data_IF_498886152750
#
_entry.id   IF_498886152750
#
_cell.length_a   1.000
_cell.length_b   1.000
_cell.length_c   1.000
_cell.angle_alpha   90.00
_cell.angle_beta   90.00
_cell.angle_gamma   90.00
#
_symmetry.space_group_name_H-M   'P 1'
#
loop_
_entity.id
_entity.type
_entity.pdbx_description
1 polymer ?
#
# COMPACT_ATOMS: atom_id res chain seq x y z
N UNK A 1 -11.78 3.69 3.79
CA UNK A 1 -11.49 2.74 3.28
C UNK A 1 -10.39 2.44 2.76
N UNK A 2 -9.19 1.42 3.64
CA UNK A 2 -7.93 0.98 2.60
C UNK A 2 -8.18 0.08 1.59
N UNK A 3 -7.64 0.47 0.61
CA UNK A 3 -7.96 -0.73 -0.58
C UNK A 3 -7.01 -1.33 -0.81
N UNK A 4 -6.52 -2.42 -0.13
CA UNK A 4 -5.20 -2.76 -0.72
C UNK A 4 -5.55 -3.64 -2.43
N UNK A 5 -4.09 -2.99 -2.91
CA UNK A 5 -4.06 -3.51 -4.26
C UNK A 5 -2.95 -4.44 -4.28
N UNK A 6 -2.76 -5.65 -5.60
CA UNK A 6 -1.77 -6.38 -5.67
C UNK A 6 -1.24 -6.61 -7.07
N UNK A 7 0.02 -6.94 -6.78
CA UNK A 7 0.62 -6.66 -7.91
C UNK A 7 1.62 -8.22 -8.72
N UNK A 8 1.05 -8.47 -10.01
CA UNK A 8 1.63 -9.62 -10.18
C UNK A 8 3.23 -9.37 -10.41
N UNK A 9 3.71 -10.37 -9.83
CA UNK A 9 5.22 -10.69 -9.51
C UNK A 9 6.12 -10.69 -10.71
N UNK A 10 5.52 -11.36 -12.12
CA UNK A 10 5.87 -11.63 -13.21
C UNK A 10 5.71 -10.71 -14.15
N UNK A 11 4.62 -10.05 -14.54
CA UNK A 11 4.12 -9.00 -15.42
C UNK A 11 3.99 -7.48 -15.12
N UNK A 12 3.83 -7.16 -13.56
CA UNK A 12 3.67 -6.12 -13.14
C UNK A 12 2.51 -5.53 -12.73
N UNK A 13 1.40 -6.49 -13.34
CA UNK A 13 -0.10 -6.37 -13.49
C UNK A 13 -0.82 -6.08 -11.89
N UNK A 14 -1.96 -4.75 -12.06
CA UNK A 14 -2.26 -4.62 -10.63
C UNK A 14 -3.66 -4.93 -10.71
N UNK A 15 -3.97 -5.46 -9.56
CA UNK A 15 -5.35 -6.03 -9.24
C UNK A 15 -5.77 -4.94 -8.44
N UNK A 16 -6.55 -4.27 -8.83
CA UNK A 16 -7.75 -3.39 -7.67
C UNK A 16 -8.49 -4.18 -7.66
N UNK A 17 -9.34 -3.94 -6.04
CA UNK A 17 -10.73 -4.48 -5.68
C UNK A 17 -11.52 -3.06 -5.97
N UNK A 18 -11.12 -2.03 -6.10
CA UNK A 18 -12.14 -0.60 -6.70
C UNK A 18 -12.46 -1.20 -8.03
N UNK A 19 -11.74 -1.68 -8.76
CA UNK A 19 -12.19 -1.85 -10.19
C UNK A 19 -12.71 -3.35 -10.48
N UNK A 20 -12.33 -4.48 -10.08
CA UNK A 20 -12.61 -5.91 -10.20
C UNK A 20 -11.48 -6.44 -11.29
N UNK A 21 -12.10 -7.07 -12.21
CA UNK A 21 -11.65 -7.50 -13.57
C UNK A 21 -13.25 -8.09 -14.22
N UNK A 22 -13.90 -7.01 -14.99
CA UNK A 22 -15.18 -7.39 -15.39
C UNK A 22 -14.80 -8.40 -16.32
N UNK A 23 -14.15 -8.18 -17.45
CA UNK A 23 -13.63 -9.12 -18.78
C UNK A 23 -13.63 -10.65 -18.51
N UNK A 24 -13.16 -10.95 -17.08
CA UNK A 24 -12.99 -12.49 -16.52
C UNK A 24 -14.26 -12.23 -15.37
N UNK A 25 -14.79 -11.72 -15.20
CA UNK A 25 -16.17 -12.05 -14.96
C UNK A 25 -16.17 -11.72 -12.93
N UNK A 26 -15.38 -10.90 -12.88
CA UNK A 26 -15.02 -10.28 -11.84
C UNK A 26 -15.45 -9.02 -11.44
N UNK A 27 -16.36 -9.09 -10.48
CA UNK A 27 -17.18 -7.89 -10.13
C UNK A 27 -16.26 -6.80 -9.69
N UNK A 28 -16.53 -5.47 -9.49
CA UNK A 28 -15.48 -3.98 -8.85
C UNK A 28 -16.11 -4.66 -7.33
N UNK A 29 -15.64 -4.16 -6.69
CA UNK A 29 -15.78 -4.54 -4.94
C UNK A 29 -15.24 -5.83 -4.19
N UNK A 30 -14.72 -7.12 -5.64
CA UNK A 30 -14.60 -8.24 -5.31
C UNK A 30 -13.17 -7.84 -4.52
N UNK A 31 -13.01 -8.58 -3.09
CA UNK A 31 -11.44 -8.33 -2.67
C UNK A 31 -10.34 -9.42 -3.26
N UNK A 32 -9.52 -9.50 -3.10
CA UNK A 32 -8.39 -10.32 -3.74
C UNK A 32 -8.46 -12.08 -2.62
N UNK A 33 -8.87 -11.74 -1.59
CA UNK A 33 -9.27 -12.56 -1.25
C UNK A 33 -10.49 -13.87 -1.27
N UNK A 34 -11.28 -13.28 -2.01
CA UNK A 34 -12.74 -13.46 -2.50
C UNK A 34 -12.21 -14.05 -4.31
N UNK A 35 -11.13 -13.83 -4.38
CA UNK A 35 -11.10 -14.50 -6.24
C UNK A 35 -11.17 -16.09 -6.10
N UNK A 36 -11.42 -16.30 -7.17
CA UNK A 36 -11.10 -18.03 -7.12
C UNK A 36 -9.56 -18.41 -7.05
N UNK A 37 -9.76 -19.81 -6.48
CA UNK A 37 -8.35 -20.07 -6.22
C UNK A 37 -7.68 -20.33 -7.66
N UNK A 38 -8.19 -20.69 -8.48
CA UNK A 38 -7.39 -20.38 -10.01
C UNK A 38 -7.80 -19.53 -10.95
N UNK A 39 -7.23 -18.31 -10.33
CA UNK A 39 -7.65 -17.04 -10.63
C UNK A 39 -6.17 -17.14 -11.32
N UNK A 40 -6.02 -16.81 -12.58
CA UNK A 40 -4.95 -16.26 -13.37
C UNK A 40 -5.11 -15.04 -13.53
N UNK A 41 -3.46 -14.10 -13.46
CA UNK A 41 -2.97 -12.72 -14.44
C UNK A 41 -3.44 -13.02 -15.71
N UNK A 42 -4.55 -11.67 -15.86
CA UNK A 42 -5.14 -11.31 -17.07
C UNK A 42 -3.87 -11.45 -18.28
N UNK A 43 -2.61 -10.61 -17.78
CA UNK A 43 -2.06 -10.07 -18.69
C UNK A 43 -0.68 -11.31 -19.44
N UNK A 44 -0.53 -11.47 -18.00
CA UNK A 44 0.57 -12.66 -18.54
C UNK A 44 0.20 -14.36 -17.88
N UNK A 45 -1.18 -14.93 -17.43
CA UNK A 45 -1.52 -15.85 -17.15
C UNK A 45 -0.52 -16.82 -15.74
N UNK A 46 0.11 -16.13 -15.37
CA UNK A 46 1.23 -16.63 -14.12
C UNK A 46 0.00 -16.24 -13.01
N UNK A 47 0.45 -17.66 -12.04
CA UNK A 47 0.01 -18.29 -11.03
C UNK A 47 0.46 -18.50 -9.79
N UNK A 48 1.68 -18.75 -9.83
CA UNK A 48 2.55 -19.67 -8.47
C UNK A 48 3.79 -20.73 -8.62
N UNK A 49 3.66 -21.09 -7.49
CA UNK A 49 4.21 -22.48 -7.80
C UNK A 49 3.39 -23.84 -8.15
N UNK A 50 2.89 -23.12 -9.14
CA UNK A 50 1.90 -24.19 -10.16
C UNK A 50 1.48 -23.17 -11.44
N UNK A 51 0.55 -23.86 -12.35
CA UNK A 51 0.08 -23.62 -12.93
C UNK A 51 -1.41 -22.81 -13.01
N UNK A 52 -2.17 -22.70 -11.59
CA UNK A 52 -3.35 -22.77 -11.16
C UNK A 52 -3.10 -21.69 -10.00
N UNK A 53 -3.62 -20.51 -10.19
CA UNK A 53 -3.64 -19.61 -8.56
C UNK A 53 -2.96 -18.40 -8.16
N UNK A 54 -3.28 -17.42 -7.07
CA UNK A 54 -3.31 -16.20 -6.06
C UNK A 54 -1.85 -16.00 -6.11
N UNK A 55 -0.91 -17.05 -5.55
CA UNK A 55 0.18 -16.72 -5.35
C UNK A 55 1.02 -15.86 -6.11
N UNK A 56 0.92 -15.66 -7.57
CA UNK A 56 1.41 -14.73 -8.62
C UNK A 56 1.43 -13.70 -7.91
N UNK A 57 1.03 -13.18 -6.78
CA UNK A 57 0.70 -11.63 -6.39
C UNK A 57 0.88 -11.18 -5.49
N UNK A 58 1.84 -10.25 -4.90
CA UNK A 58 1.82 -9.69 -3.75
C UNK A 58 1.15 -8.34 -3.59
N UNK A 59 0.86 -8.31 -2.53
CA UNK A 59 0.40 -6.65 -1.67
C UNK A 59 1.24 -5.74 -2.54
N UNK A 60 0.54 -4.87 -2.73
CA UNK A 60 1.66 -3.18 -3.25
C UNK A 60 1.34 -2.76 -1.91
N UNK A 61 2.53 -2.44 -1.61
CA UNK A 61 2.89 -1.60 -0.19
C UNK A 61 3.32 -0.70 -0.58
N UNK A 62 3.08 0.66 -0.19
CA UNK A 62 3.82 2.13 -0.43
C UNK A 62 4.75 1.71 0.62
N UNK A 63 6.46 1.93 0.33
CA UNK A 63 7.33 2.20 0.55
C UNK A 63 7.89 3.63 0.67
N UNK A 64 7.30 4.62 -0.05
CA UNK A 64 7.58 5.65 0.36
C UNK A 64 6.17 6.66 0.67
N UNK A 65 6.54 7.88 1.24
CA UNK A 65 5.62 8.74 1.65
C UNK A 65 5.65 10.19 1.55
N UNK A 66 4.91 11.01 0.83
CA UNK A 66 5.36 12.72 0.49
C UNK A 66 4.71 13.10 1.40
N UNK A 67 4.89 14.27 2.57
CA UNK A 67 4.09 15.18 2.91
C UNK A 67 3.64 16.09 1.96
N UNK A 68 2.09 16.07 2.26
CA UNK A 68 1.65 17.32 1.37
C UNK A 68 1.76 18.72 1.37
N UNK A 69 2.53 19.10 2.44
CA UNK A 69 2.42 20.42 3.03
C UNK A 69 3.40 20.66 2.68
N UNK A 70 4.80 20.31 2.82
CA UNK A 70 6.07 20.86 2.13
C UNK A 70 7.02 19.66 1.38
N UNK A 71 6.54 18.50 0.70
CA UNK A 71 6.78 17.91 -0.22
C UNK A 71 7.76 16.82 0.35
N UNK A 72 8.47 16.76 1.90
CA UNK A 72 9.34 15.75 2.13
C UNK A 72 8.81 14.30 2.17
N UNK A 73 9.65 13.61 1.49
CA UNK A 73 9.77 12.53 0.95
C UNK A 73 9.95 11.23 2.25
N UNK A 74 9.34 10.69 3.24
CA UNK A 74 9.55 9.37 3.92
C UNK A 74 9.74 8.49 3.03
N UNK A 75 11.00 7.30 2.77
CA UNK A 75 10.98 6.34 2.45
C UNK A 75 11.64 4.84 3.57
N UNK A 76 10.83 4.20 3.90
CA UNK A 76 11.09 3.11 4.95
C UNK A 76 12.17 3.02 4.80
N UNK A 77 13.11 1.79 4.01
CA UNK A 77 14.07 1.76 3.69
C UNK A 77 15.20 2.75 3.99
N UNK A 78 15.26 4.15 4.27
CA UNK A 78 15.81 5.16 4.58
C UNK A 78 15.98 5.27 6.65
N UNK A 79 14.19 5.55 6.10
CA UNK A 79 13.97 6.04 7.79
C UNK A 79 14.39 7.47 7.83
N UNK A 80 14.46 7.58 9.24
CA UNK A 80 14.99 8.98 9.82
C UNK A 80 16.10 9.19 11.31
N UNK A 81 17.27 8.04 10.94
CA UNK A 81 17.78 7.77 11.70
C UNK A 81 18.48 9.24 12.53
N UNK A 82 18.50 10.35 12.21
CA UNK A 82 19.05 11.22 12.34
C UNK A 82 18.03 12.03 14.09
N UNK A 83 16.27 11.34 13.78
CA UNK A 83 15.10 12.15 13.91
C UNK A 83 14.72 10.84 15.48
N UNK A 84 15.34 9.67 15.34
CA UNK A 84 15.31 8.21 16.20
C UNK A 84 14.54 7.30 15.56
N UNK A 85 14.48 7.07 14.21
CA UNK A 85 13.94 6.51 13.22
C UNK A 85 14.53 5.89 12.16
N UNK A 86 14.98 4.45 13.03
CA UNK A 86 15.61 3.31 12.11
C UNK A 86 15.47 3.36 10.68
N UNK A 87 16.25 2.91 9.71
CA UNK A 87 16.37 2.58 8.35
C UNK A 87 15.44 1.09 8.48
N UNK A 88 14.43 1.43 7.61
CA UNK A 88 13.46 0.04 7.61
C UNK A 88 12.88 0.24 8.58
N UNK A 89 12.19 1.28 9.30
CA UNK A 89 10.87 1.42 9.65
C UNK A 89 9.98 1.89 8.98
N UNK A 90 8.79 1.05 9.19
CA UNK A 90 7.91 1.63 7.92
C UNK A 90 7.23 2.50 8.50
N UNK A 91 6.24 3.26 7.39
CA UNK A 91 5.75 4.55 7.85
C UNK A 91 4.59 4.07 8.73
N UNK A 92 3.58 3.37 8.60
CA UNK A 92 2.82 2.51 9.59
C UNK A 92 3.21 2.66 10.81
N UNK A 93 4.20 2.05 11.42
CA UNK A 93 5.64 1.33 12.35
C UNK A 93 5.86 3.05 13.03
N UNK A 94 5.49 4.30 12.18
CA UNK A 94 6.44 5.49 13.13
C UNK A 94 5.42 6.26 14.36
N UNK A 95 6.31 6.27 15.27
CA UNK A 95 5.68 6.64 16.62
C UNK A 95 4.45 7.44 16.65
N UNK A 96 3.62 7.60 17.29
CA UNK A 96 2.24 8.64 17.76
C UNK A 96 2.33 9.73 17.45
N UNK A 97 3.47 10.48 18.32
CA UNK A 97 4.23 12.01 18.12
C UNK A 97 4.61 12.22 16.79
N UNK A 98 5.31 11.26 16.22
CA UNK A 98 5.90 11.60 14.76
C UNK A 98 5.82 12.53 14.28
N UNK A 99 6.35 13.67 13.69
CA UNK A 99 5.98 14.99 12.89
C UNK A 99 7.21 14.85 11.46
N UNK A 100 6.70 15.99 10.63
CA UNK A 100 7.18 15.61 9.24
C UNK A 100 8.60 16.21 10.25
N UNK A 101 9.43 16.43 9.52
CA UNK A 101 10.74 16.83 9.93
C UNK A 101 11.54 18.71 8.94
N UNK A 102 10.43 18.60 8.27
CA UNK A 102 10.80 19.67 7.62
C UNK A 102 9.92 20.93 8.04
N UNK A 103 8.57 20.61 7.79
CA UNK A 103 7.48 21.76 8.10
C UNK A 103 6.80 21.39 9.86
N UNK A 104 7.37 20.56 10.53
CA UNK A 104 7.10 20.48 12.16
C UNK A 104 5.63 20.00 11.95
N UNK A 105 4.80 19.80 10.53
CA UNK A 105 3.23 19.87 10.56
C UNK A 105 3.73 18.56 11.17
N UNK A 106 2.49 18.65 12.33
CA UNK A 106 1.73 17.87 12.67
C UNK A 106 0.90 17.04 12.10
N UNK A 107 0.46 15.97 11.49
CA UNK A 107 -0.64 15.21 11.20
C UNK A 107 -1.77 15.41 12.21
N UNK A 108 -1.80 15.88 13.63
CA UNK A 108 -3.19 15.71 13.81
C UNK A 108 -3.48 17.28 14.52
N UNK A 109 -4.75 17.09 14.53
CA UNK A 109 -5.47 18.00 15.25
C UNK A 109 -6.89 17.12 16.07
N UNK A 110 -7.45 17.30 16.97
CA UNK A 110 -8.15 16.31 18.23
C UNK A 110 -9.63 16.23 18.02
N UNK A 111 -9.41 14.47 18.92
CA UNK A 111 -10.40 14.00 19.11
C UNK A 111 -11.77 13.35 19.10
N UNK A 112 -12.14 11.72 19.18
CA UNK A 112 -12.94 10.86 18.99
C UNK A 112 -12.65 9.47 18.27
N UNK A 113 -12.97 8.53 19.04
CA UNK A 113 -13.25 7.09 19.41
C UNK A 113 -12.69 6.67 17.54
N UNK A 114 -11.95 5.57 17.89
CA UNK A 114 -11.44 4.46 16.63
C UNK A 114 -10.36 4.43 15.80
N UNK A 115 -9.96 3.38 15.25
CA UNK A 115 -8.84 2.91 14.17
C UNK A 115 -9.15 4.31 13.23
N UNK A 116 -7.97 4.65 12.56
CA UNK A 116 -7.00 5.06 11.51
C UNK A 116 -6.75 6.22 10.89
N UNK A 117 -5.31 6.47 10.94
CA UNK A 117 -4.19 6.60 10.00
C UNK A 117 -4.40 8.24 9.48
N UNK A 118 -3.19 8.34 8.99
CA UNK A 118 -2.62 9.86 8.88
C UNK A 118 -2.80 10.43 7.65
N UNK A 119 -3.17 11.47 7.91
CA UNK A 119 -4.22 11.86 6.44
C UNK A 119 -3.18 13.17 5.70
N UNK A 120 -1.58 13.88 5.77
CA UNK A 120 -0.76 14.85 5.61
C UNK A 120 0.13 13.92 4.81
N UNK A 121 0.14 12.73 4.45
CA UNK A 121 1.02 12.00 3.85
C UNK A 121 0.38 11.30 2.78
N UNK A 122 0.62 11.24 1.46
CA UNK A 122 0.52 10.40 0.49
C UNK A 122 1.05 9.46 0.39
N UNK A 123 0.73 8.14 0.22
CA UNK A 123 1.68 6.77 -0.19
C UNK A 123 2.16 7.21 -2.02
N UNK A 124 3.82 6.86 -2.46
CA UNK A 124 3.89 6.82 -3.57
C UNK A 124 4.48 5.09 -3.78
N UNK A 125 3.99 5.09 -4.98
CA UNK A 125 4.21 3.60 -5.45
C UNK A 125 5.49 3.98 -6.52
N UNK A 126 6.30 4.25 -6.40
CA UNK A 126 7.62 4.83 -7.58
C UNK A 126 8.53 3.72 -7.08
#
# INVERSE_FOLDING_TARGET
MEVQRYRCKVCGYIYSPLRGEPRNGISEGTKFEDLPDDYACPVCGATGKGKIGKWGFVPVVPTKWRCRICGYIYEDARGEPHNGIPAGTRFEDLPEGYRCPVCLGDPKISEFYGEVRKQQFEPLDI
#
